data_IF_991658499281
#
_entry.id   IF_991658499281
#
_cell.length_a   1.000
_cell.length_b   1.000
_cell.length_c   1.000
_cell.angle_alpha   90.00
_cell.angle_beta   90.00
_cell.angle_gamma   90.00
#
_symmetry.space_group_name_H-M   'P 1'
#
loop_
_entity.id
_entity.type
_entity.pdbx_description
1 polymer ?
#
# COMPACT_ATOMS: atom_id res chain seq x y z
N UNK A 1 24.98 39.63 -30.08
CA UNK A 1 23.60 39.67 -29.37
C UNK A 1 22.06 38.48 -29.93
N UNK A 2 22.10 38.99 -31.18
CA UNK A 2 20.73 38.32 -31.61
C UNK A 2 21.38 36.26 -31.28
N UNK A 3 22.22 35.97 -31.99
CA UNK A 3 22.92 34.20 -31.60
C UNK A 3 22.33 34.06 -30.13
N UNK A 4 22.58 34.61 -28.82
CA UNK A 4 22.60 34.42 -27.58
C UNK A 4 21.41 34.21 -27.25
N UNK A 5 20.24 35.61 -27.88
CA UNK A 5 18.77 35.61 -27.51
C UNK A 5 18.15 34.19 -27.93
N UNK A 6 18.90 33.78 -29.06
CA UNK A 6 18.03 32.71 -30.26
C UNK A 6 18.35 31.25 -29.06
N UNK A 7 19.73 30.92 -28.64
CA UNK A 7 19.79 29.98 -27.69
C UNK A 7 19.04 29.55 -26.19
N UNK A 8 18.89 31.25 -25.70
CA UNK A 8 18.43 30.89 -24.42
C UNK A 8 17.06 30.46 -24.89
N UNK A 9 15.87 30.64 -25.60
CA UNK A 9 14.69 30.53 -26.36
C UNK A 9 14.46 28.95 -26.38
N UNK A 10 15.61 28.17 -27.05
CA UNK A 10 16.03 26.59 -27.44
C UNK A 10 15.78 26.05 -25.77
N UNK A 11 16.19 26.37 -25.16
CA UNK A 11 16.88 25.94 -23.48
C UNK A 11 15.26 25.73 -22.75
N UNK A 12 14.66 26.76 -23.08
CA UNK A 12 13.50 27.12 -22.06
C UNK A 12 11.98 25.90 -23.06
N UNK A 13 12.22 25.38 -24.08
CA UNK A 13 11.02 24.55 -24.56
C UNK A 13 11.52 23.21 -24.22
N UNK A 14 13.10 22.81 -23.93
CA UNK A 14 13.10 21.46 -23.73
C UNK A 14 13.46 20.71 -22.03
N UNK A 15 13.03 22.35 -21.03
CA UNK A 15 13.49 22.17 -19.92
C UNK A 15 12.05 21.07 -19.04
N UNK A 16 11.06 21.11 -20.02
CA UNK A 16 9.66 20.69 -19.29
C UNK A 16 9.42 19.29 -19.47
N UNK A 17 10.47 18.64 -19.14
CA UNK A 17 10.02 16.57 -19.95
C UNK A 17 10.51 16.19 -18.37
N UNK A 18 10.16 15.52 -17.50
CA UNK A 18 9.96 14.67 -16.46
C UNK A 18 9.11 14.82 -15.25
N UNK A 19 7.43 15.11 -16.16
CA UNK A 19 6.26 14.57 -14.87
C UNK A 19 6.62 13.22 -14.92
N UNK A 20 7.54 13.42 -13.41
CA UNK A 20 6.96 11.52 -13.28
C UNK A 20 5.73 11.61 -12.62
N UNK A 21 4.76 10.89 -13.99
CA UNK A 21 3.43 10.68 -13.39
C UNK A 21 4.19 9.30 -12.45
N UNK A 22 3.83 9.67 -11.34
CA UNK A 22 3.86 8.65 -10.22
C UNK A 22 2.81 8.16 -10.60
N UNK A 23 2.60 6.83 -11.17
CA UNK A 23 1.05 6.02 -11.19
C UNK A 23 0.65 5.98 -9.77
N UNK A 24 -0.62 5.97 -10.18
CA UNK A 24 -1.42 6.00 -8.85
C UNK A 24 -1.06 4.81 -8.31
N UNK A 25 -1.11 4.74 -6.64
CA UNK A 25 -0.27 3.90 -6.02
C UNK A 25 -1.12 3.01 -6.04
N UNK A 26 0.03 1.68 -6.34
CA UNK A 26 -0.79 0.25 -5.94
C UNK A 26 -1.46 -0.40 -4.66
N UNK A 27 -1.88 0.35 -4.18
CA UNK A 27 -2.73 0.74 -3.10
C UNK A 27 -4.20 -0.98 -3.31
N UNK A 28 -3.61 -1.40 -2.63
CA UNK A 28 -4.90 -2.54 -2.61
C UNK A 28 -5.54 -2.68 -1.28
N UNK A 29 -6.84 -3.37 -1.56
CA UNK A 29 -7.53 -3.37 -0.44
C UNK A 29 -8.55 -4.67 -0.63
N UNK A 30 -8.09 -5.97 -0.10
CA UNK A 30 -9.05 -6.70 -0.79
C UNK A 30 -8.95 -8.12 0.60
N UNK A 31 -10.10 -8.79 0.50
CA UNK A 31 -10.65 -9.54 1.56
C UNK A 31 -10.79 -11.14 0.76
N UNK A 32 -9.91 -12.04 1.76
CA UNK A 32 -9.89 -13.66 1.50
C UNK A 32 -10.13 -14.16 2.25
N UNK A 33 -10.88 -15.44 2.16
CA UNK A 33 -10.74 -16.06 3.54
C UNK A 33 -10.07 -17.19 3.35
N UNK A 34 -9.50 -17.82 3.99
CA UNK A 34 -7.84 -19.17 3.46
C UNK A 34 -8.56 -20.44 4.37
N UNK A 35 -9.02 -21.33 3.47
CA UNK A 35 -9.43 -23.15 4.19
C UNK A 35 -8.05 -23.36 4.75
N UNK A 36 -8.44 -23.46 6.22
CA UNK A 36 -7.40 -24.34 6.92
C UNK A 36 -8.06 -25.62 7.88
N UNK A 37 -7.75 -26.68 7.99
CA UNK A 37 -8.25 -27.93 9.02
C UNK A 37 -9.53 -26.88 10.16
N UNK A 38 -10.63 -27.63 9.56
CA UNK A 38 -11.70 -26.97 10.59
C UNK A 38 -12.14 -26.09 10.83
N UNK A 39 -11.65 -25.21 9.99
CA UNK A 39 -11.85 -23.42 9.92
C UNK A 39 -11.79 -22.79 8.53
N UNK A 40 -11.75 -21.34 8.64
CA UNK A 40 -11.49 -20.85 7.55
C UNK A 40 -11.31 -18.85 8.14
N UNK A 41 -9.93 -18.76 8.25
CA UNK A 41 -9.64 -17.47 8.44
C UNK A 41 -9.76 -16.58 7.48
N UNK A 42 -10.47 -15.42 7.75
CA UNK A 42 -10.43 -14.40 7.32
C UNK A 42 -8.99 -13.17 6.90
N UNK A 43 -8.80 -12.89 6.35
CA UNK A 43 -7.68 -12.00 5.40
C UNK A 43 -7.64 -10.90 4.90
N UNK A 44 -7.69 -9.48 5.10
CA UNK A 44 -7.89 -8.39 4.75
C UNK A 44 -6.27 -7.83 4.53
N UNK A 45 -6.21 -7.76 3.26
CA UNK A 45 -4.84 -7.40 2.59
C UNK A 45 -4.71 -5.69 2.20
N UNK A 46 -4.10 -5.02 2.71
CA UNK A 46 -4.34 -3.56 2.34
C UNK A 46 -2.62 -3.14 1.83
N UNK A 47 -2.73 -2.09 1.38
CA UNK A 47 -1.03 -1.36 1.14
C UNK A 47 -0.39 -1.56 -0.57
N UNK A 48 0.57 -1.21 -0.45
CA UNK A 48 1.40 -1.47 -1.40
C UNK A 48 1.55 -2.33 -2.01
N UNK A 49 1.00 -2.85 -3.03
CA UNK A 49 1.17 -4.54 -3.51
C UNK A 49 2.32 -5.07 -3.94
N UNK A 50 3.60 -4.04 -4.24
CA UNK A 50 4.91 -3.98 -4.51
C UNK A 50 5.96 -3.67 -3.44
N UNK A 51 5.43 -3.56 -2.42
CA UNK A 51 6.19 -3.23 -1.50
C UNK A 51 6.48 -4.87 -0.30
N UNK A 52 7.18 -4.92 0.72
CA UNK A 52 7.48 -6.03 1.26
C UNK A 52 6.31 -6.34 1.97
N UNK A 53 6.07 -7.87 2.23
CA UNK A 53 4.60 -8.37 3.13
C UNK A 53 4.91 -8.73 4.28
N UNK A 54 4.45 -7.72 5.06
CA UNK A 54 3.90 -7.94 6.85
C UNK A 54 2.54 -8.66 7.13
N UNK A 55 2.81 -10.13 7.88
CA UNK A 55 1.68 -10.74 8.32
C UNK A 55 1.12 -9.98 9.36
N UNK A 56 0.13 -9.80 10.14
CA UNK A 56 -0.50 -8.94 11.20
C UNK A 56 -1.27 -10.02 12.33
N UNK A 57 -0.72 -10.39 13.10
CA UNK A 57 -1.58 -11.14 14.14
C UNK A 57 -1.63 -10.03 15.12
N UNK A 58 -2.86 -10.34 15.54
CA UNK A 58 -3.62 -9.48 16.78
C UNK A 58 -2.95 -10.11 18.33
N UNK A 59 -3.01 -9.24 19.20
CA UNK A 59 -3.49 -10.18 20.42
C UNK A 59 -4.89 -10.75 21.03
N UNK A 60 -4.89 -10.92 22.35
CA UNK A 60 -5.69 -12.12 22.89
C UNK A 60 -6.61 -11.38 23.94
N UNK A 61 -7.46 -11.70 24.15
CA UNK A 61 -8.70 -12.60 23.69
C UNK A 61 -9.52 -11.58 22.65
N UNK A 62 -10.72 -12.46 21.94
CA UNK A 62 -11.51 -11.40 20.93
C UNK A 62 -10.78 -10.24 19.79
N UNK A 63 -9.78 -10.46 19.88
CA UNK A 63 -9.09 -9.50 18.42
C UNK A 63 -10.08 -9.81 17.62
N UNK A 64 -9.63 -8.67 16.76
CA UNK A 64 -9.82 -8.56 15.13
C UNK A 64 -9.05 -7.23 14.68
N UNK A 65 -8.74 -7.19 13.00
CA UNK A 65 -7.99 -6.70 12.20
C UNK A 65 -8.45 -5.56 12.64
N UNK A 66 -9.86 -4.85 12.54
CA UNK A 66 -10.06 -3.53 12.60
C UNK A 66 -9.08 -3.07 13.76
N UNK A 67 -8.65 -3.28 14.48
CA UNK A 67 -8.18 -2.43 15.48
C UNK A 67 -6.47 -2.16 15.11
N UNK A 68 -5.91 -2.73 14.24
CA UNK A 68 -4.57 -2.66 13.90
C UNK A 68 -4.49 -1.74 13.10
N UNK A 69 -5.58 -2.33 11.44
CA UNK A 69 -5.75 -1.43 10.91
C UNK A 69 -6.16 -0.19 10.97
N UNK A 70 -6.55 0.19 12.19
CA UNK A 70 -7.20 1.61 12.64
C UNK A 70 -5.66 2.60 13.16
N UNK A 71 -4.82 1.61 13.88
CA UNK A 71 -3.79 2.06 14.71
C UNK A 71 -2.35 1.74 14.21
N UNK A 72 -2.14 0.95 13.66
CA UNK A 72 -0.94 0.67 12.51
C UNK A 72 -0.81 1.19 10.99
N UNK A 73 -2.40 0.88 10.57
CA UNK A 73 -2.33 1.29 9.15
C UNK A 73 -1.80 2.39 8.29
N UNK A 74 -2.49 3.50 8.95
CA UNK A 74 -1.61 4.94 8.68
C UNK A 74 0.15 5.00 8.11
N UNK A 75 0.87 4.07 9.08
CA UNK A 75 2.08 4.58 9.03
C UNK A 75 2.37 3.20 8.25
N UNK A 76 2.11 1.92 8.11
CA UNK A 76 2.38 0.85 7.70
C UNK A 76 2.35 0.99 6.31
N UNK A 77 0.82 1.10 5.68
CA UNK A 77 0.44 0.74 4.48
C UNK A 77 0.55 1.58 3.47
N UNK A 78 1.25 2.26 3.71
CA UNK A 78 2.40 2.85 2.17
C UNK A 78 3.67 2.60 2.07
N UNK A 79 4.02 1.63 3.14
CA UNK A 79 5.58 1.17 2.76
C UNK A 79 5.75 -0.05 2.45
N UNK A 80 4.24 -1.07 2.86
CA UNK A 80 3.89 -2.27 3.05
C UNK A 80 2.61 -2.73 2.25
N UNK A 81 3.27 -3.77 1.85
CA UNK A 81 2.05 -4.61 1.45
C UNK A 81 1.94 -5.93 3.44
N UNK A 82 0.61 -5.51 3.97
CA UNK A 82 -0.20 -5.69 4.99
C UNK A 82 -1.31 -6.82 5.24
N UNK A 83 -1.05 -8.16 5.37
CA UNK A 83 -2.04 -8.96 5.50
C UNK A 83 -2.58 -8.88 7.05
N UNK A 84 -3.30 -8.55 7.36
CA UNK A 84 -4.24 -8.38 8.39
C UNK A 84 -5.08 -9.68 8.76
N UNK A 85 -4.39 -10.64 9.65
CA UNK A 85 -5.14 -12.42 9.48
C UNK A 85 -6.35 -11.69 11.29
N UNK A 86 -7.07 -12.53 10.79
CA UNK A 86 -8.23 -12.56 12.17
C UNK A 86 -8.01 -14.20 12.52
N UNK A 87 -7.32 -14.33 13.80
CA UNK A 87 -7.02 -15.84 14.54
C UNK A 87 -8.05 -16.62 14.11
N UNK A 88 -8.11 -17.72 14.29
CA UNK A 88 -9.22 -18.58 14.29
C UNK A 88 -10.08 -18.37 15.85
N UNK A 89 -11.25 -18.71 15.81
CA UNK A 89 -12.41 -17.79 16.58
C UNK A 89 -12.56 -16.33 17.45
N UNK A 90 -12.08 -15.72 16.42
CA UNK A 90 -12.18 -14.49 16.58
C UNK A 90 -12.41 -13.67 14.73
N UNK A 91 -12.90 -12.33 15.14
CA UNK A 91 -12.86 -11.26 13.69
C UNK A 91 -14.52 -12.35 13.35
N UNK A 92 -14.19 -12.27 11.69
CA UNK A 92 -15.29 -12.54 10.86
C UNK A 92 -14.55 -14.10 10.18
#
# INVERSE_FOLDING_TARGET
MKLFISLLFTCILFGTSCNSTRNNTDFTDDELMLKVPSSELYVRVRGNAEKPLIINLHGGPGGYSGIDIKLMGPALENNFLIAYLDQRGCGK
#
